data_IF_790963971693
#
_entry.id   IF_790963971693
#
_cell.length_a   1.000
_cell.length_b   1.000
_cell.length_c   1.000
_cell.angle_alpha   90.00
_cell.angle_beta   90.00
_cell.angle_gamma   90.00
#
_symmetry.space_group_name_H-M   'P 1'
#
loop_
_entity.id
_entity.type
_entity.pdbx_description
1 polymer ?
#
# COMPACT_ATOMS: atom_id res chain seq x y z
N UNK A 1 -2.59 19.61 -12.89
CA UNK A 1 -3.52 19.44 -12.72
C UNK A 1 -3.71 19.05 -10.84
N UNK A 2 -4.29 19.60 -9.97
CA UNK A 2 -4.04 18.80 -8.68
C UNK A 2 -4.91 17.57 -8.46
N UNK A 3 -3.92 16.35 -8.53
CA UNK A 3 -4.32 15.10 -8.24
C UNK A 3 -5.06 15.06 -7.30
N UNK A 4 -6.20 14.51 -6.97
CA UNK A 4 -6.53 14.09 -5.79
C UNK A 4 -6.54 12.58 -5.40
N UNK A 5 -5.46 12.97 -4.09
CA UNK A 5 -5.14 11.59 -3.66
C UNK A 5 -6.54 10.98 -2.94
N UNK A 6 -6.84 9.31 -3.19
CA UNK A 6 -7.62 8.90 -2.33
C UNK A 6 -6.65 7.92 -1.68
N UNK A 7 -7.23 7.86 -0.10
CA UNK A 7 -6.81 7.10 0.83
C UNK A 7 -7.40 5.59 0.77
N UNK A 8 -6.25 4.69 0.12
CA UNK A 8 -6.77 3.38 -0.34
C UNK A 8 -6.84 2.09 1.48
N UNK A 9 -6.22 3.01 1.84
CA UNK A 9 -5.33 2.12 2.92
C UNK A 9 -4.44 2.42 3.90
N UNK A 10 -3.84 1.84 5.41
CA UNK A 10 -2.95 2.05 6.09
C UNK A 10 -2.12 0.74 6.15
N UNK A 11 -0.40 1.13 6.02
CA UNK A 11 0.60 0.68 6.20
C UNK A 11 0.63 0.00 7.89
N UNK A 12 0.46 -0.99 8.02
CA UNK A 12 0.66 -1.32 9.90
C UNK A 12 1.80 -1.66 9.97
N UNK A 13 2.48 -2.85 9.81
CA UNK A 13 3.87 -3.21 9.87
C UNK A 13 4.45 -3.50 8.79
N UNK A 14 5.44 -4.30 9.19
CA UNK A 14 6.99 -4.43 8.30
C UNK A 14 6.10 -6.24 8.50
N UNK A 15 6.78 -7.15 7.04
CA UNK A 15 6.43 -8.24 7.35
C UNK A 15 7.74 -9.10 6.63
N UNK A 16 8.29 -10.18 7.67
CA UNK A 16 9.18 -10.90 7.39
C UNK A 16 10.78 -9.71 7.07
N UNK A 17 11.70 -10.47 6.79
CA UNK A 17 12.89 -10.12 6.82
C UNK A 17 13.26 -9.60 5.18
N UNK A 18 12.52 -9.02 4.52
CA UNK A 18 12.47 -9.01 3.06
C UNK A 18 12.16 -7.65 2.40
N UNK A 19 11.85 -6.86 3.39
CA UNK A 19 11.40 -5.47 3.27
C UNK A 19 9.58 -5.37 3.10
N UNK A 20 9.39 -6.77 3.06
CA UNK A 20 8.00 -6.54 2.84
C UNK A 20 6.61 -5.86 3.57
N UNK A 21 5.83 -5.03 3.23
CA UNK A 21 4.86 -4.36 4.74
C UNK A 21 3.86 -5.10 4.48
N UNK A 22 2.49 -4.88 5.73
CA UNK A 22 1.43 -5.10 5.88
C UNK A 22 0.37 -4.20 5.49
N UNK A 23 -0.32 -4.29 4.61
CA UNK A 23 -1.13 -2.89 4.57
C UNK A 23 -2.74 -3.43 4.65
N UNK A 24 -3.33 -2.56 5.52
CA UNK A 24 -4.83 -2.83 5.56
C UNK A 24 -5.71 -2.17 5.29
N UNK A 25 -6.05 -2.28 4.23
CA UNK A 25 -7.31 -1.83 3.48
C UNK A 25 -8.82 -1.33 3.86
N UNK A 26 -9.19 -0.33 3.49
CA UNK A 26 -10.02 0.66 3.41
C UNK A 26 -11.29 -0.33 2.79
N UNK A 27 -11.21 -1.11 1.54
CA UNK A 27 -12.13 -1.54 0.72
C UNK A 27 -12.83 -3.02 1.29
N UNK A 28 -14.14 -2.76 1.39
CA UNK A 28 -15.03 -4.32 2.46
C UNK A 28 -14.15 -5.33 1.46
N UNK A 29 -14.24 -5.05 0.04
CA UNK A 29 -13.85 -6.62 -0.12
C UNK A 29 -12.42 -6.98 -0.43
N UNK A 30 -11.31 -6.48 0.19
CA UNK A 30 -10.13 -6.80 -0.15
C UNK A 30 -9.53 -7.15 -1.68
N UNK A 31 -9.51 -6.17 -2.58
CA UNK A 31 -9.56 -6.96 -3.78
C UNK A 31 -9.00 -5.09 -4.25
N UNK A 32 -8.47 -4.26 -3.72
CA UNK A 32 -7.83 -2.80 -4.44
C UNK A 32 -6.27 -2.73 -4.00
N UNK A 33 -5.64 -4.14 -4.09
CA UNK A 33 -4.03 -3.45 -4.55
C UNK A 33 -4.13 -4.59 -5.25
N UNK A 34 -3.42 -4.00 -6.43
CA UNK A 34 -2.90 -5.37 -7.64
C UNK A 34 -1.07 -4.68 -7.64
N UNK A 35 -0.27 -5.55 -8.33
CA UNK A 35 0.72 -5.24 -8.90
C UNK A 35 1.10 -4.63 -9.96
N UNK A 36 2.35 -3.72 -10.14
CA UNK A 36 2.52 -2.87 -11.05
C UNK A 36 1.68 -1.36 -11.39
N UNK A 37 1.12 -1.68 -10.01
CA UNK A 37 0.58 -0.02 -9.94
C UNK A 37 1.35 1.18 -9.17
N UNK A 38 1.11 1.93 -9.29
CA UNK A 38 2.10 3.48 -8.27
C UNK A 38 1.25 3.69 -6.93
N UNK A 39 1.08 4.08 -5.79
CA UNK A 39 0.71 4.34 -4.75
C UNK A 39 1.70 5.62 -4.10
N UNK A 40 0.64 6.81 -3.27
CA UNK A 40 1.34 7.53 -2.92
C UNK A 40 1.56 6.98 -1.09
N UNK A 41 2.32 6.68 -0.46
CA UNK A 41 2.36 6.78 0.38
C UNK A 41 3.03 7.81 1.94
N UNK A 42 2.52 8.46 2.46
CA UNK A 42 1.91 9.52 3.40
C UNK A 42 3.08 9.39 4.74
N UNK A 43 4.21 9.17 4.67
CA UNK A 43 5.24 9.10 6.27
C UNK A 43 4.85 10.12 6.89
N UNK A 44 4.68 12.01 6.52
CA UNK A 44 3.96 12.46 7.99
C UNK A 44 3.23 13.42 6.81
N UNK A 45 2.11 14.47 7.39
CA UNK A 45 1.56 15.10 7.07
C UNK A 45 1.43 16.08 5.68
N UNK A 46 1.43 16.18 4.81
CA UNK A 46 1.77 16.36 3.26
C UNK A 46 3.00 16.06 2.89
N UNK A 47 3.91 15.16 3.13
CA UNK A 47 5.21 14.09 2.94
C UNK A 47 4.36 12.93 2.04
N UNK A 48 4.27 12.85 0.94
CA UNK A 48 3.87 12.07 -0.03
C UNK A 48 5.16 11.31 -0.51
N UNK A 49 5.65 10.19 -0.40
CA UNK A 49 6.50 9.50 -0.96
C UNK A 49 5.59 8.36 -2.31
N UNK A 50 6.08 8.55 -3.83
CA UNK A 50 5.40 7.73 -4.80
C UNK A 50 6.48 6.76 -4.67
N UNK A 51 5.88 5.27 -4.60
CA UNK A 51 6.46 3.93 -4.99
C UNK A 51 5.28 2.89 -5.84
N UNK A 52 6.50 1.97 -6.40
CA UNK A 52 5.75 1.48 -7.52
C UNK A 52 5.58 0.08 -6.34
N UNK A 53 4.28 -0.57 -6.54
CA UNK A 53 4.18 -1.54 -6.05
C UNK A 53 4.22 -2.91 -7.07
N UNK A 54 5.33 -3.79 -6.37
CA UNK A 54 6.37 -4.68 -7.02
C UNK A 54 5.36 -5.98 -7.15
N UNK A 55 5.28 -6.84 -5.96
CA UNK A 55 3.95 -7.43 -5.26
C UNK A 55 2.84 -7.30 -4.60
N UNK A 56 1.74 -7.54 -4.67
CA UNK A 56 0.87 -7.68 -3.80
C UNK A 56 -0.43 -9.09 -3.13
N UNK A 57 -0.05 -9.17 -2.22
CA UNK A 57 -0.85 -10.50 -2.22
C UNK A 57 -1.80 -10.66 -0.62
N UNK A 58 -2.95 -11.02 -0.76
CA UNK A 58 -4.03 -10.83 0.15
C UNK A 58 -3.52 -11.85 1.07
N UNK A 59 -3.86 -11.81 1.66
CA UNK A 59 -3.63 -12.85 3.41
C UNK A 59 -4.44 -11.89 4.48
N UNK A 60 -5.19 -13.10 4.63
CA UNK A 60 -6.10 -13.08 6.06
C UNK A 60 -7.15 -11.49 5.42
N UNK A 61 -6.95 -10.42 6.73
CA UNK A 61 -7.63 -8.84 6.67
C UNK A 61 -6.34 -8.00 6.01
N UNK A 62 -5.34 -8.29 5.51
CA UNK A 62 -4.40 -7.69 5.09
C UNK A 62 -4.15 -7.83 3.65
N UNK A 63 -3.12 -7.56 3.16
CA UNK A 63 -2.35 -7.64 2.16
C UNK A 63 -0.53 -7.37 2.32
N UNK A 64 -0.06 -8.27 2.23
CA UNK A 64 1.31 -8.35 2.10
C UNK A 64 2.10 -7.86 0.65
N UNK A 65 2.84 -6.36 1.26
CA UNK A 65 3.02 -5.58 -0.74
C UNK A 65 4.53 -5.37 -0.27
N UNK A 66 5.38 -5.53 -1.53
CA UNK A 66 6.84 -5.43 -1.53
C UNK A 66 6.34 -4.44 -2.70
N UNK A 67 7.01 -3.08 -2.66
CA UNK A 67 7.57 -1.90 -3.22
C UNK A 67 8.95 -1.89 -3.65
N UNK A 68 9.08 -0.89 -4.88
CA UNK A 68 10.57 -1.24 -5.71
C UNK A 68 11.54 -0.36 -4.43
#
# INVERSE_FOLDING_TARGET
MKETLIPIGIIKKTFGIKGAVRIKTYSGEGRCLSPNIYIFVQKKAGDYQKLKVVSSKQFKDFFVVQFE
#
